data_IF_066551473771
#
_entry.id   IF_066551473771
#
_cell.length_a   1.000
_cell.length_b   1.000
_cell.length_c   1.000
_cell.angle_alpha   90.00
_cell.angle_beta   90.00
_cell.angle_gamma   90.00
#
_symmetry.space_group_name_H-M   'P 1'
#
loop_
_entity.id
_entity.type
_entity.pdbx_description
1 polymer ?
#
# COMPACT_ATOMS: atom_id res chain seq x y z
N UNK A 1 1.57 70.04 44.26
CA UNK A 1 0.93 68.98 43.69
C UNK A 1 1.28 69.25 42.21
N UNK A 2 2.78 68.69 41.69
CA UNK A 2 2.91 67.47 41.56
C UNK A 2 2.04 66.76 40.08
N UNK A 3 2.66 67.63 38.90
CA UNK A 3 2.80 66.39 37.43
C UNK A 3 3.98 66.94 36.85
N UNK A 4 5.15 65.75 36.78
CA UNK A 4 6.43 65.73 35.93
C UNK A 4 6.28 65.60 34.32
N UNK A 5 6.41 66.56 33.79
CA UNK A 5 6.60 66.48 32.47
C UNK A 5 7.94 65.50 32.16
N UNK A 6 7.87 64.63 31.45
CA UNK A 6 8.90 63.35 31.07
C UNK A 6 9.67 64.28 29.77
N UNK A 7 10.96 64.38 29.45
CA UNK A 7 11.72 65.13 28.73
C UNK A 7 12.21 63.46 28.59
N UNK A 8 12.09 63.71 27.16
CA UNK A 8 12.40 62.86 26.06
C UNK A 8 14.19 62.62 26.14
N UNK A 9 14.16 61.12 26.26
CA UNK A 9 15.62 60.61 25.82
C UNK A 9 16.00 59.66 25.02
N UNK A 10 16.90 59.75 23.88
CA UNK A 10 17.15 59.50 22.68
C UNK A 10 17.23 57.97 22.89
N UNK A 11 16.56 57.12 22.15
CA UNK A 11 17.57 55.77 21.86
C UNK A 11 18.36 55.50 21.40
N UNK A 12 19.42 55.56 21.02
CA UNK A 12 20.79 55.29 20.13
C UNK A 12 20.48 53.92 19.97
N UNK A 13 19.80 53.20 18.53
CA UNK A 13 20.29 51.79 18.00
C UNK A 13 21.25 51.33 18.02
N UNK A 14 21.95 50.46 18.69
CA UNK A 14 22.59 49.76 18.32
C UNK A 14 23.06 48.72 17.49
N UNK A 15 23.65 49.32 16.29
CA UNK A 15 23.39 48.11 15.20
C UNK A 15 24.63 47.36 15.49
N UNK A 16 23.97 45.73 16.02
CA UNK A 16 25.03 44.82 15.59
C UNK A 16 25.32 44.37 14.48
N UNK A 17 26.82 44.33 14.14
CA UNK A 17 27.33 44.13 12.99
C UNK A 17 26.69 42.99 12.11
N UNK A 18 26.32 43.07 11.12
CA UNK A 18 26.43 41.87 10.68
C UNK A 18 27.13 40.73 10.63
N UNK A 19 28.53 41.00 10.54
CA UNK A 19 29.45 39.76 10.27
C UNK A 19 29.66 39.13 11.47
N UNK A 20 28.94 39.58 12.87
CA UNK A 20 28.73 38.72 14.12
C UNK A 20 27.91 37.28 13.25
N UNK A 21 27.08 37.87 12.60
CA UNK A 21 26.00 36.19 12.63
C UNK A 21 26.50 36.07 11.86
N UNK A 22 27.13 36.47 10.45
CA UNK A 22 28.30 35.71 9.11
C UNK A 22 29.00 34.55 9.99
N UNK A 23 29.94 34.84 10.74
CA UNK A 23 31.17 34.07 11.38
C UNK A 23 30.26 33.40 12.23
N UNK A 24 29.24 33.31 13.06
CA UNK A 24 28.33 32.13 13.72
C UNK A 24 28.06 31.21 12.95
N UNK A 25 27.50 31.45 12.02
CA UNK A 25 26.94 30.83 10.54
C UNK A 25 27.93 29.19 10.05
N UNK A 26 28.91 30.10 9.81
CA UNK A 26 30.30 29.25 9.39
C UNK A 26 30.93 28.42 10.52
N UNK A 27 30.79 28.43 11.68
CA UNK A 27 31.23 27.52 12.24
C UNK A 27 30.04 26.12 12.99
N UNK A 28 29.22 25.81 12.17
CA UNK A 28 28.86 24.74 12.32
C UNK A 28 29.31 23.82 11.51
N UNK A 29 29.72 22.63 11.75
CA UNK A 29 30.74 21.37 11.27
C UNK A 29 29.43 20.49 10.65
N UNK A 30 29.31 20.89 9.21
CA UNK A 30 28.50 20.34 8.09
C UNK A 30 29.08 18.76 8.29
N UNK A 31 28.90 17.69 8.67
CA UNK A 31 29.63 16.67 9.26
C UNK A 31 28.54 15.83 7.54
N UNK A 32 29.32 16.16 6.96
CA UNK A 32 29.60 15.59 5.08
C UNK A 32 30.21 13.99 5.17
N UNK A 33 29.76 13.10 5.59
CA UNK A 33 30.24 11.80 4.86
C UNK A 33 30.26 11.61 3.65
N UNK A 34 31.25 12.07 2.98
CA UNK A 34 31.39 12.24 1.45
C UNK A 34 33.43 11.92 1.85
N UNK A 35 33.33 10.56 0.19
CA UNK A 35 34.70 10.33 0.16
C UNK A 35 35.72 11.02 -0.55
N UNK A 36 36.93 11.49 0.33
CA UNK A 36 38.01 11.78 0.01
C UNK A 36 39.12 11.05 0.29
N UNK A 37 40.63 11.76 0.20
CA UNK A 37 41.54 10.50 0.29
C UNK A 37 41.84 10.75 1.61
N UNK A 38 41.32 11.09 2.71
CA UNK A 38 42.09 11.51 3.95
C UNK A 38 40.67 10.37 4.73
N UNK A 39 39.66 9.96 4.39
CA UNK A 39 38.97 9.35 5.39
C UNK A 39 39.61 7.86 5.91
N UNK A 40 39.44 8.09 7.15
CA UNK A 40 40.18 6.54 7.63
C UNK A 40 39.50 5.57 7.36
N UNK A 41 40.31 4.05 6.88
CA UNK A 41 39.78 2.69 6.11
C UNK A 41 39.17 2.13 7.61
N UNK A 42 37.61 2.06 8.06
CA UNK A 42 36.71 1.78 8.56
C UNK A 42 36.89 0.22 9.02
N UNK A 43 37.59 -0.35 8.10
CA UNK A 43 37.55 -1.65 7.80
C UNK A 43 39.15 -2.13 8.55
N UNK A 44 39.95 -1.34 8.51
CA UNK A 44 41.00 -1.78 9.35
C UNK A 44 41.53 -0.64 10.91
N UNK A 45 40.38 -0.09 10.57
CA UNK A 45 40.48 1.05 12.15
C UNK A 45 40.14 0.12 13.40
N UNK A 46 38.37 -0.43 12.93
CA UNK A 46 37.48 -1.30 13.26
C UNK A 46 37.16 -2.62 12.66
N UNK A 47 37.73 -3.19 12.62
CA UNK A 47 37.43 -4.50 11.66
C UNK A 47 36.12 -5.52 12.31
N UNK A 48 36.46 -5.53 13.65
CA UNK A 48 35.17 -6.09 14.56
C UNK A 48 33.97 -5.21 14.41
N UNK A 49 33.53 -4.43 14.53
CA UNK A 49 32.53 -3.47 14.33
C UNK A 49 32.20 -3.29 12.66
N UNK A 50 32.72 -3.31 11.68
CA UNK A 50 32.61 -2.68 10.56
C UNK A 50 31.85 -4.08 9.95
N UNK A 51 32.67 -5.15 10.34
CA UNK A 51 32.09 -6.53 9.68
C UNK A 51 31.15 -7.12 10.45
N UNK A 52 30.57 -6.47 11.51
CA UNK A 52 29.49 -7.44 12.34
C UNK A 52 28.27 -6.24 11.84
N UNK A 53 28.73 -5.01 11.53
CA UNK A 53 27.33 -4.01 11.60
C UNK A 53 27.18 -4.23 10.14
N UNK A 54 25.82 -5.26 9.88
CA UNK A 54 25.06 -4.69 8.25
C UNK A 54 25.04 -3.08 8.05
N UNK A 55 25.78 -3.39 6.63
CA UNK A 55 25.12 -2.22 6.01
C UNK A 55 24.26 -1.99 6.19
N UNK A 56 23.19 -1.03 6.18
CA UNK A 56 22.02 -0.31 6.27
C UNK A 56 21.36 -1.02 4.54
N UNK A 57 20.85 -2.21 4.70
CA UNK A 57 20.36 -3.55 3.67
C UNK A 57 18.72 -2.14 3.67
N UNK A 58 19.02 -1.64 2.04
CA UNK A 58 17.81 -1.16 1.27
C UNK A 58 16.72 -2.80 1.14
N UNK A 59 16.00 -3.07 2.23
CA UNK A 59 14.71 -4.22 1.91
C UNK A 59 14.51 -4.00 0.24
N UNK A 60 13.92 -2.41 0.07
CA UNK A 60 12.98 -2.41 -1.28
C UNK A 60 13.80 -3.14 -2.38
N UNK A 61 15.20 -2.91 -2.12
CA UNK A 61 16.24 -3.12 -3.49
C UNK A 61 16.87 -4.43 -3.74
N UNK A 62 16.86 -5.11 -2.07
CA UNK A 62 17.28 -6.74 -2.00
C UNK A 62 16.04 -7.45 -2.38
N UNK A 63 14.81 -6.66 -2.25
CA UNK A 63 13.50 -7.24 -2.30
C UNK A 63 13.25 -7.92 -4.18
N UNK A 64 13.37 -6.78 -4.74
CA UNK A 64 13.80 -6.66 -5.97
C UNK A 64 14.57 -7.45 -6.94
N UNK A 65 15.56 -8.69 -6.40
CA UNK A 65 16.79 -9.61 -6.31
C UNK A 65 15.61 -10.80 -6.45
N UNK A 66 15.06 -11.24 -5.19
CA UNK A 66 14.33 -12.61 -4.60
C UNK A 66 14.25 -13.10 -5.80
N UNK A 67 13.73 -12.75 -6.70
CA UNK A 67 13.35 -13.86 -8.16
C UNK A 67 13.45 -12.77 -9.09
N UNK A 68 13.93 -13.57 -10.54
CA UNK A 68 14.51 -13.00 -11.63
C UNK A 68 13.13 -12.71 -12.04
N UNK A 69 12.98 -11.51 -13.11
CA UNK A 69 12.61 -10.66 -14.03
C UNK A 69 11.77 -11.51 -14.94
N UNK A 70 10.25 -11.48 -14.82
CA UNK A 70 9.64 -12.15 -15.86
C UNK A 70 9.37 -11.08 -16.85
N UNK A 71 9.62 -11.45 -18.15
CA UNK A 71 10.08 -11.10 -19.65
C UNK A 71 8.73 -11.33 -20.09
N UNK A 72 7.82 -11.90 -20.05
CA UNK A 72 6.53 -12.02 -20.55
C UNK A 72 5.39 -10.82 -19.54
N UNK A 73 6.18 -10.24 -18.32
CA UNK A 73 5.24 -9.01 -18.15
C UNK A 73 5.59 -7.84 -17.98
N UNK A 74 4.82 -6.60 -17.98
CA UNK A 74 5.62 -5.13 -18.08
C UNK A 74 6.76 -5.13 -16.72
N UNK A 75 7.10 -4.17 -16.81
CA UNK A 75 7.68 -3.69 -15.98
C UNK A 75 7.19 -1.97 -15.50
N UNK A 76 7.26 -2.12 -14.66
CA UNK A 76 6.71 -1.11 -13.45
C UNK A 76 6.85 0.09 -14.11
N UNK A 77 6.28 0.89 -14.42
CA UNK A 77 6.12 2.35 -14.99
C UNK A 77 5.03 3.37 -14.26
N UNK A 78 6.22 4.18 -13.57
CA UNK A 78 5.60 5.50 -12.56
C UNK A 78 4.75 6.23 -13.50
N UNK A 79 3.57 6.64 -12.69
CA UNK A 79 2.71 7.23 -13.55
C UNK A 79 3.39 8.68 -13.75
N UNK A 80 2.85 9.16 -14.83
CA UNK A 80 3.33 10.16 -15.23
C UNK A 80 3.36 11.31 -14.18
N UNK A 81 3.95 12.48 -13.80
CA UNK A 81 4.22 13.34 -12.43
C UNK A 81 3.35 14.30 -13.14
N UNK A 82 1.92 14.56 -12.47
CA UNK A 82 0.88 15.43 -12.19
C UNK A 82 1.46 17.02 -12.53
N UNK A 83 1.84 16.88 -13.87
CA UNK A 83 1.96 18.49 -13.89
C UNK A 83 0.65 18.51 -15.03
N UNK A 84 -0.14 19.55 -14.39
CA UNK A 84 -1.07 19.98 -14.71
C UNK A 84 -0.71 20.21 -16.32
N UNK A 85 -2.12 19.05 -17.23
CA UNK A 85 -1.71 19.04 -18.29
C UNK A 85 -2.33 20.33 -19.05
N UNK A 86 -1.20 20.62 -20.12
CA UNK A 86 -1.42 22.16 -21.27
C UNK A 86 -3.12 21.84 -21.25
N UNK A 87 -3.89 22.82 -21.20
CA UNK A 87 -5.51 22.72 -21.12
C UNK A 87 -5.71 22.49 -22.87
N UNK A 88 -6.03 21.03 -22.40
CA UNK A 88 -6.35 20.35 -24.40
C UNK A 88 -8.06 19.76 -23.86
N UNK A 89 -8.64 20.26 -24.38
CA UNK A 89 -10.05 19.58 -24.42
C UNK A 89 -10.38 18.10 -24.55
N UNK A 90 -10.86 17.95 -23.42
CA UNK A 90 -10.94 16.09 -23.35
C UNK A 90 -12.77 15.60 -24.36
N UNK A 91 -11.54 14.34 -24.83
CA UNK A 91 -12.19 14.12 -26.47
C UNK A 91 -13.35 13.46 -25.88
N UNK A 92 -14.79 13.81 -26.81
CA UNK A 92 -16.13 13.35 -26.62
C UNK A 92 -16.01 12.05 -25.41
N UNK A 93 -15.54 10.97 -25.62
CA UNK A 93 -15.83 9.83 -24.75
C UNK A 93 -14.76 9.93 -23.58
N UNK A 94 -13.89 10.52 -23.01
CA UNK A 94 -13.66 11.25 -22.01
C UNK A 94 -14.63 11.91 -21.20
N UNK A 95 -15.59 13.24 -21.93
CA UNK A 95 -16.12 13.81 -21.15
C UNK A 95 -17.32 12.86 -20.92
N UNK A 96 -17.83 12.35 -21.41
CA UNK A 96 -19.04 11.13 -21.55
C UNK A 96 -19.30 9.97 -19.92
N UNK A 97 -17.61 9.47 -20.17
CA UNK A 97 -17.22 8.87 -19.19
C UNK A 97 -17.19 9.31 -17.44
N UNK A 98 -16.30 10.50 -17.97
CA UNK A 98 -16.53 11.79 -16.50
C UNK A 98 -17.78 11.60 -16.29
N UNK A 99 -18.93 12.27 -16.94
CA UNK A 99 -20.08 12.78 -16.41
C UNK A 99 -20.79 11.20 -15.81
N UNK A 100 -20.73 10.35 -16.82
CA UNK A 100 -21.12 8.88 -15.87
C UNK A 100 -20.79 8.29 -14.87
N UNK A 101 -19.28 8.70 -14.43
CA UNK A 101 -18.94 8.46 -12.98
C UNK A 101 -18.94 9.47 -12.11
N UNK A 102 -19.46 10.69 -12.72
CA UNK A 102 -20.27 11.63 -11.25
C UNK A 102 -21.27 11.34 -11.05
N UNK A 103 -22.39 10.57 -11.36
CA UNK A 103 -23.48 10.17 -10.93
C UNK A 103 -23.31 9.11 -9.73
N UNK A 104 -24.64 9.30 -9.01
CA UNK A 104 -24.03 8.41 -7.66
C UNK A 104 -25.05 6.77 -7.93
N UNK A 105 -25.79 6.82 -9.04
CA UNK A 105 -26.87 5.49 -9.71
C UNK A 105 -26.03 5.10 -10.85
N UNK A 106 -26.77 3.95 -11.28
CA UNK A 106 -26.55 3.25 -12.50
C UNK A 106 -27.77 4.10 -13.47
N UNK A 107 -28.86 4.08 -13.21
CA UNK A 107 -30.21 4.45 -13.83
C UNK A 107 -29.48 6.01 -14.07
N UNK A 108 -28.84 6.94 -13.53
CA UNK A 108 -28.40 8.46 -13.54
C UNK A 108 -27.45 8.22 -14.55
N UNK A 109 -26.47 7.27 -14.20
CA UNK A 109 -25.12 6.93 -15.58
C UNK A 109 -25.85 6.55 -16.93
N UNK A 110 -26.66 5.67 -17.08
CA UNK A 110 -27.27 5.48 -18.26
C UNK A 110 -28.26 6.10 -18.53
N UNK A 111 -28.13 7.18 -18.62
CA UNK A 111 -29.23 8.37 -19.09
C UNK A 111 -28.28 9.47 -19.49
N UNK A 112 -26.68 9.33 -19.17
CA UNK A 112 -25.72 10.58 -19.49
C UNK A 112 -26.10 10.44 -21.31
N UNK A 113 -25.39 10.99 -22.11
CA UNK A 113 -25.22 11.16 -23.01
C UNK A 113 -23.90 10.31 -23.53
N UNK A 114 -24.25 9.17 -24.04
CA UNK A 114 -23.21 8.40 -24.31
C UNK A 114 -22.55 8.21 -25.90
N UNK A 115 -22.87 9.80 -26.52
CA UNK A 115 -22.41 9.44 -28.12
C UNK A 115 -20.99 9.81 -27.99
N UNK A 116 -20.36 8.61 -28.50
CA UNK A 116 -18.91 8.45 -28.77
C UNK A 116 -18.16 7.46 -28.42
N UNK A 117 -19.16 6.76 -26.98
CA UNK A 117 -18.67 5.77 -26.39
C UNK A 117 -19.01 4.43 -27.23
N UNK A 118 -17.77 3.35 -27.46
CA UNK A 118 -18.43 1.82 -27.50
C UNK A 118 -19.29 1.18 -26.31
N UNK A 119 -19.40 0.53 -26.89
CA UNK A 119 -20.24 -0.65 -26.05
C UNK A 119 -19.38 -0.77 -25.02
N UNK A 120 -18.20 -1.23 -25.33
CA UNK A 120 -17.52 -2.29 -24.21
C UNK A 120 -16.92 -0.58 -23.33
N UNK A 121 -16.90 0.55 -23.18
CA UNK A 121 -17.04 1.53 -22.91
C UNK A 121 -17.80 1.43 -21.91
N UNK A 122 -19.40 1.63 -22.68
CA UNK A 122 -20.64 2.14 -21.75
C UNK A 122 -20.76 1.53 -20.68
N UNK A 123 -20.40 0.29 -21.15
CA UNK A 123 -20.83 -1.36 -19.76
C UNK A 123 -19.80 -1.28 -19.26
N UNK A 124 -18.39 -0.95 -19.46
CA UNK A 124 -17.72 -0.80 -18.11
C UNK A 124 -17.86 0.30 -17.48
N UNK A 125 -18.05 1.57 -17.91
CA UNK A 125 -18.49 2.39 -16.97
C UNK A 125 -19.75 2.51 -16.22
N UNK A 126 -20.53 1.75 -16.66
CA UNK A 126 -22.02 1.37 -15.47
C UNK A 126 -21.50 0.83 -14.73
N UNK A 127 -20.78 -0.14 -14.74
CA UNK A 127 -20.20 -1.46 -13.92
C UNK A 127 -19.24 -0.61 -13.01
N UNK A 128 -18.53 -0.22 -13.54
CA UNK A 128 -17.79 0.91 -12.22
C UNK A 128 -18.42 1.82 -11.19
N UNK A 129 -19.77 2.27 -12.10
CA UNK A 129 -20.34 3.38 -11.08
C UNK A 129 -21.29 2.25 -10.14
N UNK A 130 -21.96 0.99 -10.40
CA UNK A 130 -22.62 0.10 -10.25
C UNK A 130 -21.36 -0.38 -8.95
N UNK A 131 -20.43 -0.93 -8.67
CA UNK A 131 -19.15 -1.34 -8.40
C UNK A 131 -18.89 -0.25 -6.98
N UNK A 132 -18.70 1.29 -7.66
CA UNK A 132 -18.29 2.35 -6.55
C UNK A 132 -19.93 2.59 -5.79
N UNK A 133 -20.54 2.32 -6.07
CA UNK A 133 -22.40 2.31 -5.40
C UNK A 133 -22.81 1.14 -4.40
N UNK A 134 -21.95 0.22 -4.42
CA UNK A 134 -22.17 -1.40 -3.74
C UNK A 134 -22.99 -1.95 -4.33
N UNK A 135 -23.98 -1.39 -5.69
CA UNK A 135 -24.65 -2.09 -6.36
C UNK A 135 -24.56 -3.43 -7.19
N UNK A 136 -25.39 -4.72 -6.69
CA UNK A 136 -25.04 -5.54 -6.93
C UNK A 136 -24.85 -6.05 -8.63
N UNK A 137 -25.19 -5.17 -9.12
CA UNK A 137 -25.48 -5.27 -11.02
C UNK A 137 -24.09 -5.23 -11.54
N UNK A 138 -22.92 -4.76 -10.60
CA UNK A 138 -21.28 -4.61 -11.13
C UNK A 138 -21.16 -5.33 -11.47
N UNK A 139 -21.16 -6.95 -11.00
CA UNK A 139 -20.84 -8.16 -11.69
C UNK A 139 -21.36 -8.59 -12.88
N UNK A 140 -22.69 -8.02 -13.29
CA UNK A 140 -23.31 -8.26 -14.57
C UNK A 140 -22.71 -7.59 -15.54
N UNK A 141 -22.66 -6.36 -15.37
CA UNK A 141 -22.21 -5.64 -16.57
C UNK A 141 -20.61 -5.63 -16.57
N UNK A 142 -19.43 -6.00 -15.60
CA UNK A 142 -18.39 -6.59 -16.10
C UNK A 142 -18.75 -8.28 -17.12
N UNK A 143 -18.97 -9.15 -16.45
CA UNK A 143 -19.36 -10.00 -17.39
C UNK A 143 -20.06 -9.79 -18.83
N UNK A 144 -20.86 -8.54 -19.05
CA UNK A 144 -21.45 -7.79 -20.29
C UNK A 144 -20.24 -7.84 -21.40
N UNK A 145 -19.60 -6.87 -20.55
CA UNK A 145 -17.96 -6.38 -20.98
C UNK A 145 -17.23 -8.14 -21.82
N UNK A 146 -17.21 -9.02 -21.15
CA UNK A 146 -16.45 -9.84 -21.09
C UNK A 146 -16.90 -10.61 -21.75
N UNK A 147 -18.41 -10.72 -22.65
CA UNK A 147 -19.24 -11.42 -23.49
C UNK A 147 -19.30 -10.82 -24.63
N UNK A 148 -18.61 -10.01 -25.22
CA UNK A 148 -18.21 -9.32 -25.73
C UNK A 148 -17.39 -9.85 -26.90
N UNK A 149 -17.63 -10.27 -28.51
CA UNK A 149 -16.40 -10.33 -28.88
C UNK A 149 -15.00 -10.15 -28.75
N UNK A 150 -14.27 -10.65 -28.15
CA UNK A 150 -12.77 -10.06 -28.20
C UNK A 150 -11.89 -9.05 -28.65
N UNK A 151 -12.47 -8.80 -30.40
CA UNK A 151 -12.58 -7.02 -31.11
C UNK A 151 -12.93 -5.93 -30.95
N UNK A 152 -14.23 -6.21 -29.99
CA UNK A 152 -14.78 -5.45 -29.40
C UNK A 152 -14.82 -4.94 -27.99
N UNK A 153 -13.96 -5.96 -27.21
CA UNK A 153 -14.14 -5.38 -25.66
C UNK A 153 -12.95 -4.73 -25.92
N UNK A 154 -11.76 -3.93 -26.55
CA UNK A 154 -10.75 -3.23 -26.93
C UNK A 154 -10.08 -3.83 -25.19
N UNK A 155 -9.62 -1.91 -25.12
CA UNK A 155 -9.00 -2.01 -23.38
C UNK A 155 -10.10 -2.14 -22.31
N UNK A 156 -11.32 -2.66 -22.69
CA UNK A 156 -11.91 -2.00 -21.48
C UNK A 156 -12.44 -3.64 -20.98
N UNK A 157 -11.99 -4.97 -21.80
CA UNK A 157 -11.95 -6.55 -21.63
C UNK A 157 -11.02 -6.54 -20.13
N UNK A 158 -9.99 -6.53 -20.22
CA UNK A 158 -8.85 -6.36 -19.39
C UNK A 158 -8.84 -5.57 -17.95
N UNK A 159 -9.64 -4.41 -18.15
CA UNK A 159 -10.15 -3.86 -17.01
C UNK A 159 -11.60 -4.08 -16.24
N UNK A 160 -12.43 -4.84 -17.25
CA UNK A 160 -13.53 -5.07 -16.52
C UNK A 160 -12.67 -6.81 -15.92
N UNK A 161 -12.31 -7.63 -16.50
CA UNK A 161 -11.56 -9.19 -15.69
C UNK A 161 -10.88 -8.52 -14.56
N UNK A 162 -10.17 -7.25 -14.63
CA UNK A 162 -9.71 -7.40 -13.14
C UNK A 162 -10.70 -6.45 -12.43
N UNK A 163 -11.61 -6.01 -12.78
CA UNK A 163 -12.55 -5.69 -11.65
C UNK A 163 -13.37 -6.20 -11.17
N UNK A 164 -13.90 -7.76 -12.07
CA UNK A 164 -14.50 -8.78 -11.60
C UNK A 164 -13.84 -9.15 -10.62
N UNK A 165 -11.93 -9.61 -10.51
CA UNK A 165 -11.78 -9.97 -9.29
C UNK A 165 -11.65 -9.34 -8.15
N UNK A 166 -11.62 -7.57 -8.03
CA UNK A 166 -11.64 -6.61 -7.16
C UNK A 166 -13.26 -6.94 -6.34
N UNK A 167 -14.25 -7.17 -7.37
CA UNK A 167 -15.56 -7.46 -6.87
C UNK A 167 -15.73 -8.86 -6.10
N UNK A 168 -14.83 -10.06 -6.54
CA UNK A 168 -14.85 -11.35 -6.31
C UNK A 168 -14.29 -10.72 -4.53
N UNK A 169 -13.31 -10.18 -4.39
CA UNK A 169 -12.04 -10.12 -2.89
C UNK A 169 -13.18 -9.13 -1.72
N UNK A 170 -14.61 -8.40 -2.66
CA UNK A 170 -15.07 -7.79 -2.00
C UNK A 170 -13.98 -6.26 -1.83
N UNK A 171 -13.02 -6.19 -2.75
CA UNK A 171 -12.21 -4.99 -2.55
C UNK A 171 -12.59 -3.72 -2.96
N UNK A 172 -13.48 -2.86 -2.39
CA UNK A 172 -14.02 -1.50 -3.11
C UNK A 172 -12.87 -0.48 -2.90
N UNK A 173 -11.84 -0.83 -2.29
CA UNK A 173 -11.18 0.41 -1.90
C UNK A 173 -11.02 0.59 -0.13
N UNK A 174 -9.41 1.31 0.33
CA UNK A 174 -9.66 1.28 2.07
C UNK A 174 -10.55 2.47 2.18
N UNK A 175 -11.82 2.26 2.96
CA UNK A 175 -12.32 3.65 3.73
C UNK A 175 -11.28 4.44 4.20
N UNK A 176 -11.48 5.65 3.61
CA UNK A 176 -10.24 6.31 4.60
C UNK A 176 -11.14 6.21 6.10
N UNK A 177 -10.14 5.85 7.12
CA UNK A 177 -10.60 5.54 8.79
C UNK A 177 -11.43 6.97 8.94
N UNK A 178 -12.05 7.55 9.10
CA UNK A 178 -12.51 8.45 9.88
C UNK A 178 -12.76 8.49 11.95
N UNK A 179 -12.42 7.16 11.83
CA UNK A 179 -12.19 6.02 13.53
C UNK A 179 -11.48 5.71 13.46
N UNK A 180 -10.60 6.05 14.36
CA UNK A 180 -9.42 5.36 13.97
C UNK A 180 -9.08 4.33 14.94
N UNK A 181 -9.84 3.21 14.44
CA UNK A 181 -10.45 1.88 15.05
C UNK A 181 -9.40 1.11 13.84
N UNK A 182 -8.78 -0.14 14.18
CA UNK A 182 -8.01 -1.11 13.45
C UNK A 182 -9.00 -1.72 12.62
N UNK A 183 -9.75 -1.57 11.36
CA UNK A 183 -10.62 -2.20 10.74
C UNK A 183 -9.98 -3.94 10.77
N UNK A 184 -11.35 -4.53 11.36
CA UNK A 184 -11.51 -6.01 11.26
C UNK A 184 -11.08 -6.10 9.53
N UNK A 185 -10.41 -6.79 9.01
CA UNK A 185 -10.34 -7.13 7.33
C UNK A 185 -11.22 -8.19 7.25
N UNK A 186 -12.55 -7.94 6.93
CA UNK A 186 -13.42 -8.91 6.24
C UNK A 186 -12.76 -8.87 5.07
N UNK A 187 -12.79 -10.61 4.38
CA UNK A 187 -12.88 -10.92 3.52
C UNK A 187 -14.04 -12.10 2.72
N UNK A 188 -13.88 -12.19 1.62
CA UNK A 188 -15.44 -13.52 1.53
C UNK A 188 -14.22 -14.90 2.03
N UNK A 189 -15.30 -15.65 1.80
CA UNK A 189 -15.32 -17.00 1.86
C UNK A 189 -13.81 -17.39 1.10
N UNK A 190 -13.40 -18.90 1.41
CA UNK A 190 -12.24 -19.59 0.49
C UNK A 190 -12.91 -19.71 -0.74
N UNK A 191 -13.88 -19.94 -1.33
CA UNK A 191 -14.65 -19.80 -2.55
C UNK A 191 -14.77 -19.44 -3.43
N UNK A 192 -14.69 -18.17 -2.87
CA UNK A 192 -15.30 -16.59 -3.42
C UNK A 192 -13.90 -16.02 -3.43
N UNK A 193 -13.07 -16.37 -3.07
CA UNK A 193 -11.50 -16.42 -3.36
C UNK A 193 -10.62 -16.64 -4.20
N UNK A 194 -11.21 -18.36 -4.56
CA UNK A 194 -10.63 -18.95 -5.60
C UNK A 194 -10.90 -18.68 -6.72
N UNK A 195 -12.17 -18.29 -6.78
CA UNK A 195 -12.53 -17.50 -8.20
C UNK A 195 -11.80 -16.48 -8.47
N UNK A 196 -12.12 -15.15 -7.26
CA UNK A 196 -10.87 -13.97 -7.54
C UNK A 196 -9.83 -14.50 -7.99
N UNK A 197 -8.96 -15.42 -7.80
CA UNK A 197 -7.61 -15.77 -8.07
C UNK A 197 -7.77 -16.33 -9.64
N UNK A 198 -8.47 -17.18 -9.90
CA UNK A 198 -8.46 -16.99 -11.16
C UNK A 198 -8.80 -16.18 -11.99
N UNK A 199 -9.90 -15.31 -11.32
CA UNK A 199 -10.01 -13.64 -12.22
C UNK A 199 -8.76 -12.66 -12.62
N UNK A 200 -7.98 -12.70 -11.90
CA UNK A 200 -6.54 -11.87 -11.64
C UNK A 200 -5.40 -12.87 -12.98
N UNK A 201 -5.44 -14.18 -12.60
CA UNK A 201 -4.87 -14.92 -13.58
C UNK A 201 -5.09 -15.00 -14.62
N UNK A 202 -6.38 -15.07 -14.82
CA UNK A 202 -6.51 -14.28 -16.35
C UNK A 202 -6.66 -12.54 -17.30
N UNK A 203 -6.04 -12.10 -15.87
CA UNK A 203 -5.61 -10.75 -16.25
C UNK A 203 -4.20 -10.82 -16.90
N UNK A 204 -3.42 -11.93 -16.05
CA UNK A 204 -1.77 -11.91 -16.35
C UNK A 204 -1.60 -12.65 -17.45
N UNK A 205 -2.29 -13.75 -17.81
CA UNK A 205 -2.21 -14.74 -19.02
C UNK A 205 -2.70 -13.87 -20.80
N UNK A 206 -3.62 -13.17 -20.33
CA UNK A 206 -3.87 -11.86 -21.13
C UNK A 206 -2.68 -10.96 -21.86
N UNK A 207 -2.00 -10.79 -20.55
CA UNK A 207 -0.61 -9.73 -20.86
C UNK A 207 0.46 -10.59 -21.80
N UNK A 208 0.48 -11.65 -20.79
CA UNK A 208 1.36 -12.39 -21.23
C UNK A 208 1.23 -12.93 -22.79
N UNK A 209 0.06 -13.02 -23.11
CA UNK A 209 -0.32 -13.24 -24.54
C UNK A 209 -0.25 -12.26 -25.12
N UNK A 210 -0.45 -11.09 -25.15
CA UNK A 210 0.47 -10.09 -25.67
C UNK A 210 -1.00 -8.90 -25.51
N UNK A 211 -1.47 -8.69 -25.09
CA UNK A 211 -2.93 -7.93 -24.75
C UNK A 211 -2.25 -6.76 -24.19
N UNK A 212 -2.73 -5.43 -24.48
CA UNK A 212 -2.30 -3.93 -24.27
C UNK A 212 -2.31 -4.05 -22.79
N UNK A 213 -1.34 -3.71 -21.79
CA UNK A 213 -1.84 -3.20 -20.00
C UNK A 213 -1.08 -1.33 -19.72
N UNK A 214 -2.04 -0.62 -20.74
CA UNK A 214 -1.37 0.56 -20.04
C UNK A 214 -1.67 1.16 -18.60
N UNK A 215 -2.64 0.02 -17.86
CA UNK A 215 -2.80 0.84 -16.81
C UNK A 215 -1.94 -0.59 -15.69
N UNK A 216 -1.11 -1.74 -16.27
CA UNK A 216 -0.52 -2.44 -15.59
C UNK A 216 -1.37 -3.20 -14.45
N UNK A 217 -2.49 -3.34 -14.79
CA UNK A 217 -3.35 -4.60 -14.48
C UNK A 217 -3.03 -5.90 -13.96
N UNK A 218 -2.10 -5.96 -15.07
CA UNK A 218 -1.17 -7.78 -14.81
C UNK A 218 -0.14 -7.42 -13.69
N UNK A 219 0.66 -6.52 -13.15
CA UNK A 219 1.18 -5.99 -12.34
C UNK A 219 -0.02 -5.98 -10.68
N UNK A 220 -0.64 -5.37 -11.34
CA UNK A 220 -1.65 -5.09 -9.89
C UNK A 220 -2.24 -6.40 -9.29
N UNK A 221 -2.42 -6.91 -10.22
CA UNK A 221 -3.27 -8.43 -10.21
C UNK A 221 -2.11 -9.45 -9.67
N UNK A 222 -0.60 -9.23 -9.61
CA UNK A 222 0.02 -10.07 -8.86
C UNK A 222 0.04 -9.93 -6.97
N UNK A 223 -0.44 -8.58 -7.05
CA UNK A 223 -0.60 -7.85 -5.74
C UNK A 223 -1.69 -8.37 -4.92
N UNK A 224 -2.85 -8.10 -5.20
CA UNK A 224 -4.25 -8.84 -5.28
C UNK A 224 -3.90 -10.42 -5.30
N UNK A 225 -3.19 -11.64 -5.85
CA UNK A 225 -3.79 -12.31 -5.58
C UNK A 225 -2.48 -12.85 -4.43
N UNK A 226 -1.53 -12.09 -4.37
CA UNK A 226 -0.59 -12.60 -2.98
C UNK A 226 -1.42 -11.82 -1.63
N UNK A 227 -2.18 -10.89 -1.50
CA UNK A 227 -2.88 -10.57 -0.56
C UNK A 227 -4.12 -11.52 -0.29
N UNK A 228 -4.91 -12.29 -1.23
CA UNK A 228 -5.76 -13.29 -1.19
C UNK A 228 -4.84 -14.68 -0.57
N UNK A 229 -4.16 -14.84 -0.65
CA UNK A 229 -2.65 -15.73 -0.42
C UNK A 229 -2.74 -15.72 1.32
N UNK A 230 -2.31 -14.40 1.43
CA UNK A 230 -2.32 -13.93 3.27
C UNK A 230 -3.37 -13.80 3.72
N UNK A 231 -4.62 -13.48 2.92
CA UNK A 231 -6.13 -13.79 3.74
C UNK A 231 -6.29 -15.54 4.23
N UNK A 232 -5.79 -16.32 3.40
CA UNK A 232 -5.68 -17.96 3.23
C UNK A 232 -4.47 -17.84 4.19
N UNK A 233 -3.78 -17.75 4.71
CA UNK A 233 -2.97 -18.15 5.32
C UNK A 233 -1.44 -18.87 4.72
N UNK A 234 -1.25 -18.30 3.18
CA UNK A 234 -0.54 -19.22 2.82
C UNK A 234 0.40 -17.92 2.45
N UNK A 235 1.74 -18.27 3.11
CA UNK A 235 2.72 -17.23 3.13
C UNK A 235 3.65 -17.02 2.03
N UNK A 236 4.23 -18.58 1.49
CA UNK A 236 5.01 -18.47 0.61
C UNK A 236 4.34 -18.36 -0.61
N UNK A 237 3.32 -18.59 -1.19
CA UNK A 237 3.00 -18.62 -2.28
C UNK A 237 2.66 -16.31 -2.52
N UNK A 238 1.89 -15.68 -1.79
CA UNK A 238 2.19 -14.70 -1.00
C UNK A 238 3.58 -13.86 -1.40
N UNK A 239 4.21 -14.41 -0.65
CA UNK A 239 5.99 -14.17 -0.66
C UNK A 239 6.50 -14.15 -2.20
N UNK A 240 6.02 -15.05 -2.81
CA UNK A 240 6.76 -15.25 -3.88
C UNK A 240 6.04 -14.08 -5.47
N UNK A 241 4.63 -13.83 -5.36
CA UNK A 241 3.80 -13.01 -5.85
C UNK A 241 4.21 -11.59 -6.16
N UNK A 242 4.67 -11.22 -4.43
CA UNK A 242 5.00 -10.10 -4.44
C UNK A 242 6.33 -9.79 -4.59
N UNK A 243 7.30 -10.89 -4.50
CA UNK A 243 8.65 -10.58 -4.88
C UNK A 243 9.12 -10.88 -6.46
N UNK A 244 7.69 -11.43 -7.24
CA UNK A 244 7.16 -11.21 -8.43
C UNK A 244 7.38 -9.90 -8.80
N UNK A 245 5.93 -8.68 -8.09
CA UNK A 245 5.79 -7.90 -8.81
C UNK A 245 6.53 -6.79 -8.03
N UNK A 246 7.58 -7.22 -6.81
CA UNK A 246 8.80 -6.12 -6.84
C UNK A 246 10.40 -6.07 -7.57
N UNK A 247 10.32 -7.34 -8.54
CA UNK A 247 11.17 -7.71 -9.53
C UNK A 247 10.82 -6.55 -11.18
N UNK A 248 9.55 -6.71 -11.16
CA UNK A 248 9.44 -5.85 -12.44
C UNK A 248 9.42 -4.52 -12.35
N UNK A 249 10.07 -4.16 -10.78
CA UNK A 249 10.28 -2.48 -10.65
C UNK A 249 9.64 -2.14 -9.57
N UNK A 250 8.07 -2.32 -8.93
CA UNK A 250 7.13 -2.06 -8.41
C UNK A 250 8.36 -2.12 -6.76
N UNK A 251 8.20 -1.13 -6.07
CA UNK A 251 8.71 -0.68 -4.96
C UNK A 251 7.55 -0.15 -4.11
N UNK A 252 6.34 -0.25 -4.37
CA UNK A 252 5.71 0.08 -2.45
C UNK A 252 5.47 -0.61 -1.82
N UNK A 253 5.41 0.28 -0.55
CA UNK A 253 5.80 -0.81 0.38
C UNK A 253 4.72 -1.61 1.06
N UNK A 254 3.67 -1.72 0.26
CA UNK A 254 2.38 -3.07 0.62
C UNK A 254 3.07 -4.27 0.56
N UNK A 255 4.06 -4.33 -0.90
CA UNK A 255 4.38 -5.96 -1.56
C UNK A 255 5.92 -6.25 -0.74
N UNK A 256 6.26 -5.00 -0.50
CA UNK A 256 7.41 -4.99 0.50
C UNK A 256 7.32 -5.75 2.20
N UNK A 257 6.38 -4.99 3.06
CA UNK A 257 5.95 -5.30 3.93
C UNK A 257 5.35 -6.74 4.41
N UNK A 258 4.94 -7.81 3.22
CA UNK A 258 4.52 -8.53 3.11
C UNK A 258 5.76 -9.71 3.09
N UNK A 259 6.35 -9.36 2.07
CA UNK A 259 8.07 -9.75 1.86
C UNK A 259 8.49 -10.23 3.43
N UNK A 260 8.48 -8.75 3.91
CA UNK A 260 9.28 -9.07 5.43
C UNK A 260 8.66 -9.76 6.47
N UNK A 261 6.98 -9.83 6.73
CA UNK A 261 6.37 -10.54 7.30
C UNK A 261 6.65 -12.31 7.11
N UNK A 262 6.79 -13.18 5.73
CA UNK A 262 7.73 -13.95 5.53
C UNK A 262 8.86 -13.94 5.98
N UNK A 263 10.02 -13.54 5.17
CA UNK A 263 11.20 -13.58 5.57
C UNK A 263 11.41 -13.89 7.31
N UNK A 264 10.82 -13.02 8.25
CA UNK A 264 10.80 -12.79 9.73
C UNK A 264 10.36 -13.94 10.02
N UNK A 265 9.91 -14.94 9.98
CA UNK A 265 8.94 -16.13 10.86
C UNK A 265 8.03 -15.74 11.72
N UNK A 266 7.41 -14.16 11.37
CA UNK A 266 5.85 -13.75 12.34
C UNK A 266 4.95 -14.32 11.89
N UNK A 267 4.00 -15.27 12.59
CA UNK A 267 2.93 -15.49 12.33
C UNK A 267 2.55 -14.20 11.88
N UNK A 268 1.57 -14.16 10.91
CA UNK A 268 0.41 -13.35 10.61
C UNK A 268 -0.55 -12.39 11.55
N UNK A 269 -0.15 -12.10 13.15
CA UNK A 269 -0.56 -11.77 14.09
C UNK A 269 -0.72 -10.31 14.10
N UNK A 270 -1.44 -9.67 13.29
CA UNK A 270 -2.19 -8.03 13.95
C UNK A 270 -3.13 -8.57 15.32
N UNK A 271 -1.72 -8.65 15.82
CA UNK A 271 -2.11 -8.72 17.80
C UNK A 271 -1.96 -7.44 18.10
N UNK A 272 -2.70 -6.44 18.86
CA UNK A 272 -2.79 -5.24 19.47
C UNK A 272 -2.41 -5.66 21.17
N UNK A 273 -0.99 -5.07 20.86
CA UNK A 273 -0.41 -4.43 22.08
C UNK A 273 -1.48 -3.02 22.79
N UNK A 274 -1.91 -3.58 23.78
CA UNK A 274 -2.82 -2.24 24.70
C UNK A 274 -1.34 -1.78 25.55
N UNK A 275 -1.00 -0.28 25.24
CA UNK A 275 -0.46 0.52 25.88
C UNK A 275 -1.02 1.64 26.18
N UNK A 276 -1.83 2.55 26.82
CA UNK A 276 -2.34 3.34 27.13
C UNK A 276 -1.22 4.55 27.00
N UNK A 277 -1.62 5.88 26.79
CA UNK A 277 -0.98 6.69 26.27
C UNK A 277 -0.87 7.17 24.55
N UNK A 278 -1.73 7.93 24.52
CA UNK A 278 -2.11 8.69 22.59
C UNK A 278 -0.67 9.19 22.39
N UNK A 279 0.02 8.54 21.33
CA UNK A 279 0.47 9.02 20.01
C UNK A 279 0.66 8.06 18.90
N UNK A 280 -0.70 7.65 18.14
CA UNK A 280 -0.55 6.81 17.14
C UNK A 280 0.67 7.21 15.78
N UNK A 281 1.89 6.89 15.77
CA UNK A 281 2.92 6.85 14.62
C UNK A 281 2.89 5.48 14.27
N UNK A 282 2.20 4.82 13.70
CA UNK A 282 2.33 4.05 12.71
C UNK A 282 3.29 3.81 11.54
N UNK A 283 4.26 3.22 11.79
CA UNK A 283 5.30 2.91 10.62
C UNK A 283 6.35 4.33 10.04
N UNK A 284 6.93 5.34 10.99
CA UNK A 284 7.99 6.11 10.63
C UNK A 284 8.97 6.31 11.21
N UNK A 285 8.94 5.60 11.79
CA UNK A 285 10.79 5.64 13.04
C UNK A 285 11.03 4.41 13.46
N UNK A 286 11.84 4.03 12.73
CA UNK A 286 13.25 3.17 12.67
C UNK A 286 14.82 3.93 12.40
N UNK A 287 14.67 4.51 13.75
CA UNK A 287 15.55 5.22 14.06
C UNK A 287 16.88 4.08 14.80
N UNK A 288 17.67 3.73 14.55
CA UNK A 288 18.36 2.83 14.78
C UNK A 288 19.69 2.55 16.18
N UNK A 289 18.60 3.14 17.06
CA UNK A 289 19.27 4.19 18.42
C UNK A 289 18.72 3.46 19.42
N UNK A 290 18.35 2.18 20.07
CA UNK A 290 17.75 1.75 21.27
C UNK A 290 17.75 0.36 21.22
N UNK A 291 18.92 -0.17 21.57
CA UNK A 291 19.06 -1.36 22.50
C UNK A 291 19.57 -1.36 23.59
N UNK A 292 18.75 -1.18 24.73
CA UNK A 292 19.37 -1.51 25.83
C UNK A 292 19.21 -2.89 26.73
N UNK A 293 20.12 -3.82 26.74
CA UNK A 293 19.87 -4.92 27.33
C UNK A 293 18.99 -5.04 28.76
N UNK A 294 18.03 -5.54 29.38
CA UNK A 294 17.78 -6.16 30.64
C UNK A 294 16.53 -6.79 30.45
N UNK A 295 16.18 -7.81 31.25
CA UNK A 295 14.68 -8.49 31.76
C UNK A 295 13.98 -8.56 30.71
N UNK A 296 13.11 -9.95 30.66
CA UNK A 296 12.56 -10.47 31.69
C UNK A 296 12.76 -12.38 31.27
N UNK A 297 13.02 -12.66 32.41
CA UNK A 297 12.54 -14.14 32.69
C UNK A 297 11.84 -15.06 31.68
N UNK A 298 12.29 -16.17 31.36
CA UNK A 298 11.26 -17.25 31.01
C UNK A 298 10.54 -18.19 32.78
N UNK A 299 9.51 -18.01 32.44
CA UNK A 299 8.70 -19.30 33.34
C UNK A 299 7.47 -20.10 32.57
N UNK A 300 7.57 -21.28 32.01
CA UNK A 300 6.75 -22.14 32.15
C UNK A 300 6.05 -22.21 33.02
N UNK A 301 5.05 -22.97 33.12
CA UNK A 301 4.63 -24.24 33.59
C UNK A 301 3.77 -25.41 33.09
N UNK A 302 4.07 -26.36 32.85
CA UNK A 302 3.53 -27.65 32.82
C UNK A 302 2.69 -28.36 34.45
N UNK A 303 1.71 -29.14 33.94
CA UNK A 303 1.89 -30.03 34.66
C UNK A 303 0.35 -30.10 36.14
N UNK A 304 -0.67 -30.32 35.93
CA UNK A 304 -1.57 -31.43 36.53
C UNK A 304 -2.29 -30.97 37.48
N UNK A 305 -3.37 -31.56 37.79
CA UNK A 305 -4.25 -32.07 39.03
C UNK A 305 -5.52 -32.18 38.03
N UNK A 306 -5.55 -34.24 38.65
CA UNK A 306 -7.05 -34.87 38.01
C UNK A 306 -8.02 -34.66 39.19
N UNK A 307 -9.34 -34.61 39.53
CA UNK A 307 -10.40 -35.54 40.01
C UNK A 307 -11.74 -35.16 40.29
N UNK A 308 -12.58 -36.52 40.77
CA UNK A 308 -13.15 -37.03 40.24
C UNK A 308 -14.62 -36.92 39.76
N UNK A 309 -15.35 -38.12 38.77
CA UNK A 309 -16.55 -37.93 38.82
C UNK A 309 -17.31 -38.68 39.39
N UNK A 310 -18.53 -38.59 40.00
CA UNK A 310 -19.62 -39.29 41.06
C UNK A 310 -20.94 -39.23 40.72
N UNK A 311 -21.65 -39.75 39.84
CA UNK A 311 -23.18 -39.53 40.11
C UNK A 311 -24.12 -39.74 40.78
N UNK A 312 -25.47 -39.15 40.78
CA UNK A 312 -26.63 -39.46 41.22
C UNK A 312 -27.99 -38.87 40.83
N UNK A 313 -29.28 -39.41 40.16
CA UNK A 313 -30.21 -39.67 39.56
C UNK A 313 -31.00 -37.48 40.00
N UNK A 314 -31.80 -37.91 38.96
CA UNK A 314 -33.63 -37.74 38.77
C UNK A 314 -34.26 -37.04 40.09
N UNK A 315 -35.45 -36.03 39.77
CA UNK A 315 -36.81 -36.32 39.77
C UNK A 315 -36.83 -35.15 39.23
N UNK A 316 -38.05 -34.57 38.29
CA UNK A 316 -38.80 -33.60 37.55
C UNK A 316 -39.74 -33.16 39.09
N UNK A 317 -40.50 -32.22 38.66
CA UNK A 317 -40.99 -31.61 37.33
C UNK A 317 -40.70 -29.96 37.01
#
# INVERSE_FOLDING_TARGET
>A
MSYLDLHTTGHRRRALPLASLIAAALMVPLSGQACGPDFPNRLLVNRNGTLLYMPEGNFAFEATRLVPVDPQLPRWQAPAPATPPKPMPLSPEQQAIAQMRATQTVEEADAVNAQGLSNAARLYTLGAVAFAAEDPRASQYFQQVLALPAAEQEAWGLRAQYSLGRLLMGDHGTPENESGSEPVVKHPEKAQLEQALAAFQQVIDQVKSGTADPDQLALSSLGQQARIHLWLGEIAPAAQLYAQQAAQGESRWWSLAAIYLHLSGQPAACGGVKTGHSRFRWCSSWSPLSCSPAAVIWRCPASLTVRPASNSLSIRP
#
